data_IF_902957527272
#
_entry.id   IF_902957527272
#
_cell.length_a   1.000
_cell.length_b   1.000
_cell.length_c   1.000
_cell.angle_alpha   90.00
_cell.angle_beta   90.00
_cell.angle_gamma   90.00
#
_symmetry.space_group_name_H-M   'P 1'
#
loop_
_entity.id
_entity.type
_entity.pdbx_description
1 polymer ?
#
# COMPACT_ATOMS: atom_id res chain seq x y z
N UNK A 1 -38.46 84.40 23.30
CA UNK A 1 -39.77 84.54 22.21
C UNK A 1 -39.39 85.87 22.24
N UNK A 2 -39.07 86.40 20.92
CA UNK A 2 -38.47 87.96 20.51
C UNK A 2 -39.50 88.68 20.42
N UNK A 3 -39.16 89.91 20.86
CA UNK A 3 -40.38 91.07 20.92
C UNK A 3 -39.51 92.19 20.39
N UNK A 4 -39.82 92.52 19.37
CA UNK A 4 -39.54 93.85 18.72
C UNK A 4 -40.57 94.86 19.06
N UNK A 5 -39.94 96.45 19.49
CA UNK A 5 -41.18 97.26 20.10
C UNK A 5 -42.03 98.44 19.25
N UNK A 6 -41.23 98.32 18.06
CA UNK A 6 -41.61 98.93 16.99
C UNK A 6 -42.62 98.29 16.36
N UNK A 7 -42.45 96.96 16.13
CA UNK A 7 -43.30 96.04 14.94
C UNK A 7 -42.94 96.18 14.10
N UNK A 8 -41.95 95.87 14.09
CA UNK A 8 -40.96 95.54 12.76
C UNK A 8 -40.85 94.18 12.64
N UNK A 9 -40.50 93.55 11.30
CA UNK A 9 -40.44 92.29 11.00
C UNK A 9 -38.84 91.59 11.19
N UNK A 10 -38.65 90.57 12.29
CA UNK A 10 -37.21 90.29 13.17
C UNK A 10 -37.23 89.19 12.18
N UNK A 11 -35.81 89.01 11.32
CA UNK A 11 -35.20 88.14 10.70
C UNK A 11 -33.93 87.31 12.05
N UNK A 12 -34.52 85.80 12.39
CA UNK A 12 -33.94 85.29 12.92
C UNK A 12 -32.88 84.34 12.60
N UNK A 13 -31.52 84.44 12.73
CA UNK A 13 -30.37 83.36 12.15
C UNK A 13 -29.88 82.32 13.45
N UNK A 14 -29.23 81.65 13.52
CA UNK A 14 -28.59 80.69 14.32
C UNK A 14 -27.31 80.08 13.60
N UNK A 15 -26.51 80.34 14.60
CA UNK A 15 -24.92 79.79 13.93
C UNK A 15 -24.29 78.91 15.24
N UNK A 16 -23.02 77.89 15.24
CA UNK A 16 -22.78 76.80 15.89
C UNK A 16 -21.25 77.58 16.34
N UNK A 17 -20.95 77.49 17.04
CA UNK A 17 -19.16 77.43 17.89
C UNK A 17 -18.67 76.26 16.70
N UNK A 18 -18.99 75.28 16.13
CA UNK A 18 -18.40 74.03 15.40
C UNK A 18 -19.77 73.97 14.04
N UNK A 19 -19.22 74.64 13.08
CA UNK A 19 -20.38 74.52 12.32
C UNK A 19 -20.44 73.17 11.14
N UNK A 20 -18.72 72.40 11.45
CA UNK A 20 -18.28 71.10 10.70
C UNK A 20 -18.68 69.93 11.41
N UNK A 21 -19.40 70.23 12.68
CA UNK A 21 -20.12 69.00 13.47
C UNK A 21 -21.20 69.33 13.56
N UNK A 22 -22.24 70.57 13.48
CA UNK A 22 -22.90 70.44 13.99
C UNK A 22 -23.79 72.05 13.19
N UNK A 23 -25.16 72.01 12.75
CA UNK A 23 -25.99 72.58 11.95
C UNK A 23 -27.01 73.14 12.46
N UNK A 24 -26.80 74.25 13.01
CA UNK A 24 -28.30 74.94 13.13
C UNK A 24 -29.14 75.62 12.34
N UNK A 25 -30.18 75.16 12.19
CA UNK A 25 -31.22 76.51 10.71
C UNK A 25 -32.46 76.78 11.96
N UNK A 26 -33.12 77.70 11.35
CA UNK A 26 -34.44 78.45 11.81
C UNK A 26 -35.36 77.97 11.00
N UNK A 27 -36.37 77.36 11.81
CA UNK A 27 -37.45 77.00 11.00
C UNK A 27 -38.74 77.52 11.19
N UNK A 28 -40.10 78.06 10.73
CA UNK A 28 -41.05 78.41 11.70
C UNK A 28 -40.85 78.80 13.36
N UNK A 29 -40.00 79.49 13.60
CA UNK A 29 -39.66 80.11 14.76
C UNK A 29 -39.08 79.32 15.78
N UNK A 30 -38.85 77.45 15.15
CA UNK A 30 -37.92 76.72 15.94
C UNK A 30 -36.35 76.83 15.15
N UNK A 31 -35.78 76.43 16.66
CA UNK A 31 -34.37 76.47 15.70
C UNK A 31 -34.30 74.55 15.88
N UNK A 32 -33.98 73.84 14.83
CA UNK A 32 -33.45 72.86 14.00
C UNK A 32 -32.15 72.60 14.54
N UNK A 33 -31.64 71.54 15.15
CA UNK A 33 -30.12 71.42 15.31
C UNK A 33 -29.88 69.76 14.95
N UNK A 34 -28.84 69.67 13.85
CA UNK A 34 -28.10 68.53 13.44
C UNK A 34 -26.78 68.35 13.71
N UNK A 35 -26.75 66.91 14.57
CA UNK A 35 -25.69 67.01 14.91
C UNK A 35 -24.89 65.81 13.29
N UNK A 36 -23.61 65.96 12.78
CA UNK A 36 -23.06 65.00 12.25
C UNK A 36 -23.37 63.48 12.57
N UNK A 37 -22.84 62.55 11.94
CA UNK A 37 -23.05 61.08 12.93
C UNK A 37 -21.66 61.22 13.45
N UNK A 38 -22.04 60.29 14.58
CA UNK A 38 -21.46 59.90 15.76
C UNK A 38 -20.37 60.98 16.25
N UNK A 39 -20.74 62.28 16.45
CA UNK A 39 -20.05 63.45 16.79
C UNK A 39 -20.75 63.51 18.33
N UNK A 40 -19.66 63.80 19.38
CA UNK A 40 -20.70 64.56 20.70
C UNK A 40 -19.65 65.30 20.88
N UNK A 41 -19.76 65.99 22.40
CA UNK A 41 -18.98 67.45 22.51
C UNK A 41 -20.01 68.21 22.71
N UNK A 42 -19.19 69.96 23.05
CA UNK A 42 -20.24 70.77 23.71
C UNK A 42 -20.29 71.77 22.57
N UNK A 43 -21.00 71.94 22.45
CA UNK A 43 -20.94 73.94 21.27
C UNK A 43 -21.80 74.95 21.98
N UNK A 44 -21.45 76.07 21.82
CA UNK A 44 -22.29 77.25 21.50
C UNK A 44 -23.45 77.42 20.64
N UNK A 45 -24.41 77.49 20.87
CA UNK A 45 -25.36 77.85 19.63
C UNK A 45 -25.97 79.52 20.13
N UNK A 46 -25.23 80.35 19.03
CA UNK A 46 -26.05 81.08 18.95
C UNK A 46 -27.09 82.07 18.22
N UNK A 47 -28.33 82.20 18.67
CA UNK A 47 -29.53 82.70 17.95
C UNK A 47 -29.22 84.32 18.08
N UNK A 48 -29.53 85.05 16.96
CA UNK A 48 -29.02 86.52 16.07
C UNK A 48 -30.34 86.87 15.96
N UNK A 49 -30.96 87.69 16.00
CA UNK A 49 -32.34 88.21 16.13
C UNK A 49 -31.82 89.83 15.60
N UNK A 50 -32.36 90.02 14.29
CA UNK A 50 -31.89 91.72 13.44
C UNK A 50 -33.61 91.47 12.98
N UNK A 51 -33.78 92.71 12.94
CA UNK A 51 -34.58 94.11 12.47
C UNK A 51 -34.37 94.74 11.04
N UNK A 52 -33.20 94.12 10.83
CA UNK A 52 -32.72 94.79 8.92
C UNK A 52 -33.08 96.51 9.09
N UNK A 53 -33.45 97.11 10.30
CA UNK A 53 -33.04 98.44 10.12
C UNK A 53 -31.70 99.05 10.45
N UNK A 54 -31.03 98.56 10.97
CA UNK A 54 -29.68 99.18 11.32
C UNK A 54 -29.12 99.46 12.45
N UNK A 55 -29.75 99.22 13.52
CA UNK A 55 -29.96 100.07 14.88
C UNK A 55 -30.54 98.53 15.78
N UNK A 56 -30.69 97.48 15.42
CA UNK A 56 -31.21 96.64 16.51
C UNK A 56 -30.52 95.08 16.16
N UNK A 57 -29.40 94.73 16.39
CA UNK A 57 -29.60 93.44 16.58
C UNK A 57 -28.88 92.65 18.61
N UNK A 58 -30.05 91.81 18.49
CA UNK A 58 -29.48 90.97 19.65
C UNK A 58 -29.00 89.82 19.90
N UNK A 59 -28.04 89.56 20.15
CA UNK A 59 -27.59 87.64 20.10
C UNK A 59 -28.05 86.84 21.53
N UNK A 60 -28.36 86.00 21.77
CA UNK A 60 -28.41 85.07 22.87
C UNK A 60 -28.37 83.75 22.82
N UNK A 61 -26.65 83.46 23.76
CA UNK A 61 -26.08 82.21 23.16
C UNK A 61 -26.94 81.56 24.62
N UNK A 62 -26.59 79.86 24.17
CA UNK A 62 -26.67 78.66 24.84
C UNK A 62 -25.26 77.60 24.68
N UNK A 63 -25.31 77.00 25.49
CA UNK A 63 -24.46 75.66 25.81
C UNK A 63 -25.50 74.48 25.32
N UNK A 64 -24.78 73.66 24.24
CA UNK A 64 -25.76 72.69 23.56
C UNK A 64 -24.52 71.19 24.13
N UNK A 65 -25.11 70.42 24.76
CA UNK A 65 -24.00 69.17 24.78
C UNK A 65 -24.85 68.22 23.97
N UNK A 66 -23.96 67.32 23.20
CA UNK A 66 -24.57 66.27 22.48
C UNK A 66 -23.19 65.10 23.72
N UNK A 67 -24.29 64.06 24.23
CA UNK A 67 -23.95 63.27 25.01
C UNK A 67 -22.98 61.73 23.88
N UNK A 68 -22.39 61.23 24.34
CA UNK A 68 -21.56 59.83 23.68
C UNK A 68 -22.71 58.73 23.77
N UNK A 69 -22.97 58.47 23.04
CA UNK A 69 -23.90 57.23 23.00
C UNK A 69 -22.72 56.04 22.18
N UNK A 70 -22.83 54.65 23.15
CA UNK A 70 -21.78 53.65 22.65
C UNK A 70 -22.35 53.11 21.23
N UNK A 71 -21.65 53.26 19.96
CA UNK A 71 -21.68 52.32 18.94
C UNK A 71 -21.11 50.94 18.94
N UNK A 72 -21.79 50.05 18.44
CA UNK A 72 -21.57 48.69 18.07
C UNK A 72 -20.11 48.07 17.47
N UNK A 73 -19.48 47.57 18.66
CA UNK A 73 -17.98 47.25 17.69
C UNK A 73 -18.41 46.40 16.38
N UNK A 74 -17.47 45.61 15.55
CA UNK A 74 -17.77 45.50 13.87
C UNK A 74 -16.38 44.35 13.76
N UNK A 75 -16.52 43.21 13.59
CA UNK A 75 -15.35 42.55 13.12
C UNK A 75 -15.00 42.79 11.73
N UNK A 76 -14.07 43.09 11.75
CA UNK A 76 -13.07 43.84 9.99
C UNK A 76 -12.26 42.74 10.01
N UNK A 77 -11.68 41.44 10.07
CA UNK A 77 -10.59 40.41 9.49
C UNK A 77 -11.59 39.46 8.85
N UNK A 78 -11.08 38.49 8.17
CA UNK A 78 -11.19 36.97 7.52
C UNK A 78 -12.33 36.71 8.46
N UNK A 79 -13.07 35.74 8.90
CA UNK A 79 -13.82 35.08 9.75
C UNK A 79 -13.77 33.22 9.26
N UNK A 80 -12.83 33.07 8.16
CA UNK A 80 -12.75 31.75 7.77
C UNK A 80 -11.56 31.40 7.73
N UNK A 81 -11.11 30.00 7.09
CA UNK A 81 -9.74 29.75 7.28
C UNK A 81 -9.86 27.80 7.05
N UNK A 82 -8.29 27.81 5.92
CA UNK A 82 -8.17 26.32 5.62
C UNK A 82 -7.15 26.11 6.69
N UNK A 83 -6.93 24.87 7.37
CA UNK A 83 -5.69 24.70 8.14
C UNK A 83 -5.54 22.95 7.80
N UNK A 84 -4.26 22.76 8.05
CA UNK A 84 -4.16 21.27 8.20
C UNK A 84 -4.37 20.53 9.80
N UNK A 85 -4.80 19.48 9.13
CA UNK A 85 -5.02 18.11 10.66
C UNK A 85 -3.75 17.99 11.20
N UNK A 86 -3.68 18.46 12.28
CA UNK A 86 -2.74 17.88 13.30
C UNK A 86 -1.15 19.28 13.33
N UNK A 87 -1.48 20.31 12.25
CA UNK A 87 -0.83 21.77 12.46
C UNK A 87 -1.05 22.37 13.31
N UNK A 88 -0.41 23.54 13.55
CA UNK A 88 -0.34 24.35 14.37
C UNK A 88 -0.78 25.14 13.74
N UNK A 89 -1.77 26.15 14.19
CA UNK A 89 -2.38 27.69 13.42
C UNK A 89 -2.37 28.62 13.67
N UNK A 90 -2.45 29.55 13.48
CA UNK A 90 -2.74 30.77 14.27
C UNK A 90 -3.55 32.36 13.68
N UNK A 91 -4.36 32.89 13.53
CA UNK A 91 -5.57 33.90 12.73
C UNK A 91 -5.41 34.76 13.93
N UNK A 92 -5.45 36.07 13.57
CA UNK A 92 -5.09 37.69 14.06
C UNK A 92 -6.70 37.60 14.14
N UNK A 93 -7.08 37.98 15.09
CA UNK A 93 -8.37 38.65 15.27
C UNK A 93 -8.71 40.00 15.01
N UNK A 94 -9.62 40.80 14.56
CA UNK A 94 -9.85 42.15 14.25
C UNK A 94 -10.80 42.81 14.59
N UNK A 95 -10.91 43.56 14.50
CA UNK A 95 -12.22 44.50 15.12
C UNK A 95 -11.77 46.04 14.70
N UNK A 96 -12.99 46.20 14.91
CA UNK A 96 -12.88 48.06 14.99
C UNK A 96 -14.13 48.58 15.85
N UNK A 97 -14.05 49.47 16.43
CA UNK A 97 -15.25 50.31 17.30
C UNK A 97 -14.71 51.74 17.11
N UNK A 98 -16.03 52.42 16.11
CA UNK A 98 -15.79 53.85 16.23
C UNK A 98 -15.85 55.03 17.25
N UNK A 99 -16.16 54.75 18.26
CA UNK A 99 -16.24 55.21 19.66
C UNK A 99 -14.67 54.95 20.00
N UNK A 100 -13.99 53.87 19.52
CA UNK A 100 -12.38 53.94 20.08
C UNK A 100 -12.35 52.99 21.21
N UNK A 101 -13.08 52.81 21.70
CA UNK A 101 -12.97 51.95 23.09
C UNK A 101 -12.07 50.40 22.87
N UNK A 102 -11.95 49.71 24.15
CA UNK A 102 -11.39 48.55 23.75
C UNK A 102 -11.63 47.93 23.52
N UNK A 103 -11.55 47.21 22.89
CA UNK A 103 -11.97 45.73 22.28
C UNK A 103 -11.35 44.72 22.64
N UNK A 104 -12.40 43.65 23.09
CA UNK A 104 -11.84 42.19 23.84
C UNK A 104 -12.11 41.25 22.67
N UNK A 105 -11.60 39.90 22.94
CA UNK A 105 -12.30 38.68 21.93
C UNK A 105 -12.16 37.92 22.84
N UNK A 106 -13.47 37.18 22.44
CA UNK A 106 -13.13 35.26 23.89
C UNK A 106 -14.23 34.12 23.06
N UNK A 107 -14.05 33.49 23.41
CA UNK A 107 -15.29 32.26 23.14
C UNK A 107 -16.43 32.54 23.71
N UNK A 108 -17.87 31.98 23.60
CA UNK A 108 -19.10 31.78 23.73
C UNK A 108 -19.04 30.70 24.32
N UNK A 109 -19.04 31.31 25.86
CA UNK A 109 -19.44 29.80 27.03
C UNK A 109 -20.62 29.10 26.96
N UNK A 110 -21.13 29.24 26.05
CA UNK A 110 -22.51 28.58 26.15
C UNK A 110 -22.37 27.61 24.98
N UNK A 111 -21.22 27.67 24.07
CA UNK A 111 -21.45 26.88 23.18
C UNK A 111 -19.70 25.50 23.30
N UNK A 112 -20.32 24.58 22.91
CA UNK A 112 -19.15 23.26 23.30
C UNK A 112 -17.88 23.31 22.06
N UNK A 113 -16.99 24.10 22.51
CA UNK A 113 -15.23 23.92 21.63
C UNK A 113 -14.69 23.22 21.86
N UNK A 114 -14.03 22.69 20.32
CA UNK A 114 -13.16 21.66 20.53
C UNK A 114 -12.29 22.07 22.04
N UNK A 115 -11.42 20.89 22.13
CA UNK A 115 -10.45 21.05 23.55
C UNK A 115 -9.10 21.84 22.77
N UNK A 116 -8.69 21.76 21.40
CA UNK A 116 -7.58 21.80 20.64
C UNK A 116 -7.70 23.47 20.43
N UNK A 117 -8.88 24.43 20.73
CA UNK A 117 -9.01 25.74 20.26
C UNK A 117 -8.63 26.72 21.48
N UNK A 118 -8.36 27.52 21.56
CA UNK A 118 -7.72 28.82 22.19
C UNK A 118 -7.84 29.74 21.52
N UNK A 119 -8.14 31.19 22.47
CA UNK A 119 -8.15 32.69 21.95
C UNK A 119 -6.99 33.08 22.78
N UNK A 120 -5.92 33.52 22.83
CA UNK A 120 -4.79 34.43 23.21
C UNK A 120 -5.13 36.02 22.86
N UNK A 121 -4.72 36.46 24.09
CA UNK A 121 -4.55 38.05 23.51
C UNK A 121 -3.26 38.48 24.11
N UNK A 122 -2.95 39.56 23.23
CA UNK A 122 -2.23 40.34 22.71
C UNK A 122 -1.08 39.89 21.77
N UNK A 123 -1.37 40.26 20.61
CA UNK A 123 -2.50 40.61 19.95
C UNK A 123 -3.81 39.54 20.25
N UNK A 124 -4.85 39.45 19.99
CA UNK A 124 -5.85 38.67 19.89
C UNK A 124 -6.02 37.64 18.96
N UNK A 125 -5.66 36.33 19.11
CA UNK A 125 -5.43 35.41 18.00
C UNK A 125 -6.23 33.57 18.59
N UNK A 126 -6.62 33.41 17.14
CA UNK A 126 -7.50 32.20 17.13
C UNK A 126 -6.27 31.02 17.14
N UNK A 127 -6.16 30.36 18.04
CA UNK A 127 -4.81 29.53 17.60
C UNK A 127 -5.48 28.03 18.33
N UNK A 128 -4.34 26.71 17.57
CA UNK A 128 -4.69 25.77 17.76
C UNK A 128 -4.31 24.78 16.60
N UNK A 129 -4.97 23.43 17.18
CA UNK A 129 -4.33 22.37 15.31
C UNK A 129 -5.48 21.43 16.01
N UNK A 130 -6.45 20.91 14.31
CA UNK A 130 -7.35 20.25 14.57
C UNK A 130 -6.70 19.05 15.01
N UNK A 131 -8.05 17.70 15.63
CA UNK A 131 -7.13 16.54 15.55
C UNK A 131 -7.86 16.00 14.92
N UNK A 132 -8.92 16.25 14.18
CA UNK A 132 -9.97 15.44 12.91
C UNK A 132 -10.31 16.71 11.53
N UNK A 133 -10.20 15.47 10.49
CA UNK A 133 -11.04 16.69 9.34
C UNK A 133 -12.67 17.33 9.12
N UNK A 134 -12.53 18.01 9.03
CA UNK A 134 -14.16 18.64 8.85
C UNK A 134 -14.08 19.94 8.98
N UNK A 135 -15.54 20.83 9.09
CA UNK A 135 -15.89 22.01 9.22
C UNK A 135 -16.37 22.76 10.26
N UNK A 136 -15.51 23.53 10.68
CA UNK A 136 -16.05 23.83 12.47
C UNK A 136 -16.30 25.28 12.33
N UNK A 137 -17.95 25.67 12.92
CA UNK A 137 -18.46 27.10 12.81
C UNK A 137 -18.59 27.44 14.35
N UNK A 138 -17.34 28.37 15.03
CA UNK A 138 -17.26 28.44 16.05
C UNK A 138 -17.61 30.46 16.31
N UNK A 139 -18.54 29.98 17.26
CA UNK A 139 -18.92 31.22 17.62
C UNK A 139 -18.01 32.24 18.90
N UNK A 140 -17.60 33.48 17.69
CA UNK A 140 -16.62 34.70 18.52
C UNK A 140 -17.13 35.80 19.06
N UNK A 141 -16.91 36.05 20.14
CA UNK A 141 -17.64 37.27 20.77
C UNK A 141 -16.55 38.53 20.69
N UNK A 142 -17.15 39.04 20.38
CA UNK A 142 -16.12 40.43 19.89
C UNK A 142 -16.93 41.82 21.60
N UNK A 143 -16.28 42.17 22.43
CA UNK A 143 -16.82 43.30 22.93
C UNK A 143 -16.10 44.33 23.00
N UNK A 144 -16.36 45.78 23.47
CA UNK A 144 -16.32 47.36 23.52
C UNK A 144 -16.27 47.25 25.15
N UNK A 145 -17.26 46.42 26.12
CA UNK A 145 -17.39 46.27 27.51
C UNK A 145 -18.71 47.05 27.58
N UNK A 146 -19.68 47.49 26.53
CA UNK A 146 -20.62 47.94 26.89
C UNK A 146 -21.42 46.87 26.25
N UNK A 147 -21.21 46.60 24.90
CA UNK A 147 -22.30 46.08 23.59
C UNK A 147 -21.30 44.74 23.30
N UNK A 148 -22.04 43.46 23.46
CA UNK A 148 -21.41 42.03 22.51
C UNK A 148 -21.89 41.89 21.22
N UNK A 149 -21.03 41.76 20.41
CA UNK A 149 -22.00 41.02 19.15
C UNK A 149 -20.98 39.20 18.97
N UNK A 150 -21.65 38.55 18.22
CA UNK A 150 -20.75 37.35 17.82
C UNK A 150 -20.68 37.26 16.26
N UNK A 151 -19.95 36.36 16.34
CA UNK A 151 -19.76 36.23 14.63
C UNK A 151 -19.09 35.04 14.84
N UNK A 152 -19.23 34.25 13.54
CA UNK A 152 -19.10 32.46 13.46
C UNK A 152 -17.67 32.43 12.79
N UNK A 153 -16.98 31.58 13.47
CA UNK A 153 -15.42 31.86 12.89
C UNK A 153 -15.93 30.53 11.91
N UNK A 154 -15.60 29.85 10.82
CA UNK A 154 -15.56 29.12 9.89
C UNK A 154 -14.01 28.15 10.19
N UNK A 155 -13.75 27.46 10.45
CA UNK A 155 -12.44 26.91 9.92
C UNK A 155 -12.74 25.43 9.52
N UNK A 156 -12.16 25.32 8.25
CA UNK A 156 -12.24 23.92 7.34
C UNK A 156 -10.71 23.36 7.38
N UNK A 157 -10.72 21.83 8.36
CA UNK A 157 -9.51 21.48 8.84
C UNK A 157 -9.48 20.25 7.31
N UNK A 158 -8.48 20.01 6.98
CA UNK A 158 -8.24 18.94 6.23
C UNK A 158 -6.59 18.23 6.12
N UNK A 159 -6.86 16.75 6.21
CA UNK A 159 -5.30 16.50 5.89
C UNK A 159 -4.26 16.77 4.76
N UNK A 160 -3.17 17.68 4.85
CA UNK A 160 -2.15 18.38 4.17
C UNK A 160 -1.38 16.90 3.46
N UNK A 161 -1.12 16.05 4.28
CA UNK A 161 -0.15 14.87 4.32
C UNK A 161 -0.90 13.61 3.43
N UNK A 162 -0.33 12.89 2.38
CA UNK A 162 -0.47 11.83 2.45
C UNK A 162 -1.38 10.73 3.56
N UNK A 163 -2.07 9.95 3.20
CA UNK A 163 -2.04 9.16 4.00
C UNK A 163 -2.26 7.64 3.53
N UNK A 164 -1.67 6.76 4.92
CA UNK A 164 -1.46 5.45 3.89
C UNK A 164 -2.93 4.78 4.50
N UNK A 165 -3.37 4.18 3.72
CA UNK A 165 -4.64 2.98 3.83
C UNK A 165 -4.63 1.58 3.81
N UNK A 166 -3.72 1.32 3.67
CA UNK A 166 -2.80 0.00 3.73
C UNK A 166 -1.82 -0.56 2.83
N UNK A 167 -1.26 -1.58 3.64
CA UNK A 167 0.15 -1.88 2.91
C UNK A 167 0.07 -3.65 2.69
N UNK A 168 -0.45 -4.12 1.75
CA UNK A 168 -1.00 -5.63 1.48
C UNK A 168 -0.33 -6.13 0.60
N UNK A 169 0.21 -7.12 1.22
CA UNK A 169 1.10 -8.63 -0.42
C UNK A 169 0.33 -8.21 -1.28
N UNK A 170 1.61 -8.75 -2.46
CA UNK A 170 1.47 -9.08 -3.99
C UNK A 170 1.20 -10.51 -3.99
N UNK A 171 -0.39 -10.54 -4.35
CA UNK A 171 -0.85 -11.93 -4.80
C UNK A 171 -0.04 -12.73 -5.68
N UNK A 172 0.17 -13.58 -5.80
CA UNK A 172 0.65 -14.99 -6.71
C UNK A 172 2.09 -14.75 -7.40
N UNK A 173 2.76 -14.17 -6.10
CA UNK A 173 4.29 -13.97 -6.42
C UNK A 173 5.18 -15.16 -5.45
N UNK A 174 6.62 -14.37 -5.68
CA UNK A 174 7.47 -14.93 -4.97
C UNK A 174 8.07 -14.36 -3.64
N UNK A 175 6.77 -13.27 -3.11
CA UNK A 175 7.04 -12.80 -2.45
C UNK A 175 8.43 -11.19 -2.34
N UNK A 176 8.67 -10.54 -1.83
CA UNK A 176 9.58 -9.26 -1.45
C UNK A 176 8.66 -8.38 -1.99
N UNK A 177 7.44 -7.89 -2.42
CA UNK A 177 6.96 -6.65 -2.39
C UNK A 177 5.37 -6.95 -2.16
N UNK A 178 5.30 -5.33 -1.64
CA UNK A 178 3.71 -5.27 -1.17
C UNK A 178 2.87 -4.04 -2.40
N UNK A 179 1.67 -4.24 -2.07
CA UNK A 179 1.21 -2.94 -2.71
C UNK A 179 1.02 -1.41 -1.31
N UNK A 180 1.28 -0.82 -1.83
CA UNK A 180 1.01 0.50 -0.67
C UNK A 180 0.12 1.21 -1.22
N UNK A 181 -1.43 0.96 -0.76
CA UNK A 181 -2.35 2.20 -0.74
C UNK A 181 -2.15 3.41 0.24
N UNK A 182 -2.37 4.77 -0.53
CA UNK A 182 -2.56 5.72 -0.13
C UNK A 182 -3.92 6.91 -0.83
N UNK A 183 -4.10 7.89 -0.08
CA UNK A 183 -5.06 8.56 0.19
C UNK A 183 -3.97 9.80 -0.56
N UNK A 184 -4.64 10.51 -1.52
CA UNK A 184 -3.26 11.41 -1.54
C UNK A 184 -2.92 12.80 -0.77
N UNK A 185 -2.61 13.83 -1.64
CA UNK A 185 -2.41 15.15 -0.21
C UNK A 185 -3.48 15.92 -0.91
N UNK A 186 -4.09 16.84 0.34
CA UNK A 186 -4.95 17.99 0.29
C UNK A 186 -4.89 18.96 -1.30
N UNK A 187 -3.58 18.99 -1.69
CA UNK A 187 -2.93 19.42 -2.51
C UNK A 187 -2.63 18.83 -4.16
N UNK A 188 -2.97 17.38 -4.21
CA UNK A 188 -3.23 16.98 -5.32
C UNK A 188 -3.95 17.16 -6.24
N UNK A 189 -3.26 18.06 -6.99
CA UNK A 189 -4.66 18.89 -8.33
C UNK A 189 -3.89 18.03 -9.68
N UNK A 190 -5.23 17.74 -10.67
CA UNK A 190 -4.54 17.00 -12.11
C UNK A 190 -3.85 18.90 -13.13
N UNK A 191 -4.29 19.79 -12.36
CA UNK A 191 -4.26 21.41 -12.94
C UNK A 191 -2.47 21.45 -12.09
N UNK A 192 -1.87 20.81 -11.33
CA UNK A 192 -0.80 20.97 -10.97
C UNK A 192 0.31 19.98 -11.58
N UNK A 193 1.23 20.34 -12.37
CA UNK A 193 2.18 19.60 -13.72
C UNK A 193 3.34 19.12 -12.74
N UNK A 194 3.89 19.48 -11.07
CA UNK A 194 5.11 19.33 -10.70
C UNK A 194 5.07 18.76 -9.52
N UNK A 195 4.29 18.12 -9.28
CA UNK A 195 4.08 17.30 -7.77
C UNK A 195 4.15 15.82 -8.13
N UNK A 196 4.40 15.31 -6.85
CA UNK A 196 4.98 13.96 -6.87
C UNK A 196 4.80 13.28 -5.35
N UNK A 197 4.84 12.11 -5.37
CA UNK A 197 5.11 11.36 -4.36
C UNK A 197 6.15 10.33 -4.29
N UNK A 198 6.86 10.64 -3.24
CA UNK A 198 8.18 9.27 -2.94
C UNK A 198 7.97 8.95 -1.72
N UNK A 199 7.56 7.55 -1.68
CA UNK A 199 7.22 6.10 -1.04
C UNK A 199 8.95 5.84 -0.57
N UNK A 200 8.96 5.69 1.03
CA UNK A 200 10.20 5.23 1.60
C UNK A 200 9.80 4.32 2.35
N UNK A 201 11.05 3.60 2.47
CA UNK A 201 11.03 2.44 2.85
C UNK A 201 12.00 2.48 4.61
N UNK A 202 11.55 1.87 5.47
CA UNK A 202 12.51 2.38 6.45
C UNK A 202 13.30 0.82 6.59
N UNK A 203 14.82 1.44 6.42
CA UNK A 203 16.23 0.51 6.46
C UNK A 203 16.97 0.41 7.42
N UNK A 204 17.63 -0.97 7.71
CA UNK A 204 18.99 -1.41 8.57
C UNK A 204 20.47 -0.61 7.48
N UNK A 205 20.89 0.35 8.31
CA UNK A 205 22.20 0.30 7.21
C UNK A 205 23.13 0.74 8.34
N UNK A 206 24.28 -0.48 8.33
CA UNK A 206 25.24 -0.05 9.36
C UNK A 206 24.55 -0.21 10.89
N UNK A 207 23.57 -0.86 10.92
CA UNK A 207 22.77 -0.92 12.97
C UNK A 207 22.10 0.50 12.73
N UNK A 208 21.91 1.07 12.15
CA UNK A 208 21.25 2.55 12.14
C UNK A 208 19.71 2.40 10.90
N UNK A 209 18.77 2.95 11.30
CA UNK A 209 17.45 2.64 10.88
C UNK A 209 17.47 4.47 9.90
N UNK A 210 17.30 4.25 8.68
CA UNK A 210 17.34 4.93 7.57
C UNK A 210 16.23 4.80 6.75
N UNK A 211 15.12 5.93 6.46
CA UNK A 211 14.43 6.19 4.90
C UNK A 211 14.98 5.99 3.97
N UNK A 212 14.66 5.36 3.22
CA UNK A 212 15.06 5.03 1.88
C UNK A 212 14.13 5.23 0.93
N UNK A 213 14.14 6.07 0.04
CA UNK A 213 13.22 6.20 -0.86
C UNK A 213 13.31 4.59 -2.23
N UNK A 214 12.04 4.49 -2.26
CA UNK A 214 11.70 3.11 -2.81
C UNK A 214 11.36 3.26 -4.29
N UNK A 215 10.28 3.97 -4.40
CA UNK A 215 9.29 4.28 -5.67
C UNK A 215 9.28 6.13 -5.31
N UNK A 216 8.64 6.46 -7.07
CA UNK A 216 8.12 7.67 -7.15
C UNK A 216 7.53 7.75 -8.08
N UNK A 217 5.95 8.56 -7.83
CA UNK A 217 5.08 8.53 -8.47
C UNK A 217 4.27 9.98 -8.76
N UNK A 218 3.78 10.21 -10.16
CA UNK A 218 3.52 11.86 -10.35
C UNK A 218 2.37 11.53 -9.35
N UNK A 219 1.89 12.91 -8.58
CA UNK A 219 0.71 13.67 -8.59
C UNK A 219 -0.03 13.54 -9.31
N UNK A 220 -1.43 13.21 -9.76
CA UNK A 220 -2.54 13.25 -10.65
C UNK A 220 -3.94 13.90 -10.30
N UNK A 221 -4.75 14.31 -9.28
CA UNK A 221 -5.64 14.73 -8.62
C UNK A 221 -6.66 13.47 -8.37
N UNK A 222 -6.28 11.99 -8.74
CA UNK A 222 -6.91 10.80 -7.64
C UNK A 222 -6.64 10.82 -6.24
N UNK A 223 -8.43 10.05 -6.07
CA UNK A 223 -8.37 10.18 -4.68
C UNK A 223 -7.39 9.03 -3.76
N UNK A 224 -6.97 7.96 -4.82
CA UNK A 224 -6.60 6.76 -3.94
C UNK A 224 -5.28 6.25 -4.87
N UNK A 225 -4.10 6.07 -4.77
CA UNK A 225 -2.64 5.53 -5.27
C UNK A 225 -2.74 4.50 -4.86
N UNK A 226 -2.11 3.31 -5.74
CA UNK A 226 -1.75 2.07 -5.79
C UNK A 226 -0.28 1.53 -5.81
N UNK A 227 1.00 1.63 -5.06
CA UNK A 227 2.10 1.44 -5.70
C UNK A 227 2.81 0.01 -4.80
N UNK A 228 3.34 -0.82 -6.08
CA UNK A 228 4.05 -1.57 -5.74
C UNK A 228 5.47 -1.09 -5.08
N UNK A 229 6.23 -1.77 -4.25
CA UNK A 229 7.14 -1.91 -3.49
C UNK A 229 8.05 -3.00 -2.86
N UNK A 230 9.36 -3.13 -2.92
CA UNK A 230 9.84 -3.91 -2.39
C UNK A 230 10.00 -3.95 -0.95
N UNK A 231 10.19 -5.12 0.00
CA UNK A 231 9.76 -5.29 1.09
C UNK A 231 11.31 -5.49 1.36
N UNK A 232 11.77 -6.12 2.70
CA UNK A 232 13.14 -6.38 2.87
C UNK A 232 13.29 -7.81 3.18
N UNK A 233 11.99 -8.60 4.08
CA UNK A 233 12.09 -9.99 4.17
C UNK A 233 10.57 -10.31 3.61
N UNK A 234 10.40 -11.52 3.86
CA UNK A 234 9.03 -12.12 3.72
C UNK A 234 8.93 -12.39 5.02
N UNK A 235 7.10 -12.65 5.06
CA UNK A 235 6.78 -13.11 6.64
C UNK A 235 6.79 -14.73 6.50
N UNK A 236 6.87 -15.04 7.59
CA UNK A 236 7.50 -16.90 7.63
C UNK A 236 6.68 -16.80 8.93
N UNK A 237 7.12 -18.53 9.16
CA UNK A 237 6.32 -19.25 10.55
C UNK A 237 7.25 -18.59 11.56
N UNK A 238 8.49 -18.26 11.10
CA UNK A 238 9.27 -17.67 12.29
C UNK A 238 9.50 -16.42 12.59
N UNK A 239 8.83 -15.58 11.36
CA UNK A 239 9.17 -13.98 11.60
C UNK A 239 8.29 -13.17 10.64
N UNK A 240 7.51 -12.32 11.65
CA UNK A 240 6.54 -11.36 10.79
C UNK A 240 6.88 -10.60 9.47
N UNK A 241 8.30 -10.29 9.32
CA UNK A 241 8.48 -9.96 8.12
C UNK A 241 8.49 -8.48 8.22
N UNK A 242 7.47 -7.71 8.91
CA UNK A 242 7.18 -6.41 9.00
C UNK A 242 8.52 -5.35 8.52
N UNK A 243 7.43 -4.79 7.52
CA UNK A 243 8.16 -3.20 6.65
C UNK A 243 7.65 -2.26 7.14
N UNK A 244 8.23 -1.67 7.53
CA UNK A 244 7.53 0.08 7.44
C UNK A 244 7.62 0.86 6.79
N UNK A 245 6.95 2.08 5.56
CA UNK A 245 6.38 2.39 4.93
C UNK A 245 5.86 3.87 5.34
N UNK A 246 6.45 5.11 4.40
CA UNK A 246 6.42 6.20 3.94
C UNK A 246 6.07 7.06 3.11
N UNK A 247 5.11 7.52 3.06
CA UNK A 247 4.82 8.41 1.65
C UNK A 247 5.00 10.27 1.90
N UNK A 248 5.56 10.85 0.71
CA UNK A 248 5.78 12.33 1.30
C UNK A 248 5.40 12.59 0.10
N UNK A 249 4.37 13.71 0.18
CA UNK A 249 4.22 14.44 -0.99
C UNK A 249 4.80 15.80 -0.92
N UNK A 250 5.36 15.62 -2.48
CA UNK A 250 6.20 17.14 -2.89
C UNK A 250 5.13 17.93 -3.54
N UNK A 251 4.91 19.16 -3.20
CA UNK A 251 3.67 20.10 -3.65
C UNK A 251 4.33 21.30 -4.25
N UNK A 252 3.60 22.32 -4.71
CA UNK A 252 4.29 23.29 -4.96
C UNK A 252 4.31 24.87 -3.64
N UNK A 253 3.39 23.65 -2.28
CA UNK A 253 2.86 24.60 -1.11
C UNK A 253 3.79 23.55 0.02
N UNK A 254 4.73 22.88 -0.26
CA UNK A 254 6.05 22.83 0.85
C UNK A 254 5.84 20.97 0.36
N UNK A 255 6.28 20.30 1.27
CA UNK A 255 6.38 18.48 1.54
C UNK A 255 5.78 18.12 2.58
N UNK A 256 4.74 17.47 2.69
CA UNK A 256 3.86 16.92 3.39
C UNK A 256 4.24 15.22 3.73
N UNK A 257 4.55 14.67 4.92
CA UNK A 257 4.85 13.25 4.67
C UNK A 257 3.79 12.61 5.98
N UNK A 258 3.36 11.28 5.07
CA UNK A 258 2.15 10.61 6.49
C UNK A 258 3.34 10.18 7.39
N UNK A 259 2.24 9.44 8.32
CA UNK A 259 2.48 8.51 9.63
C UNK A 259 3.64 7.51 8.86
N UNK A 260 4.66 7.06 9.23
CA UNK A 260 4.57 5.33 9.28
C UNK A 260 3.57 4.11 9.22
N UNK A 261 3.37 3.13 8.03
CA UNK A 261 2.35 2.23 8.54
C UNK A 261 3.27 0.64 7.70
N UNK A 262 3.02 -0.41 8.81
CA UNK A 262 3.39 -1.54 8.24
C UNK A 262 2.90 -2.38 7.60
N UNK A 263 3.72 -3.08 6.80
CA UNK A 263 3.20 -4.23 5.86
C UNK A 263 4.41 -5.42 5.85
N UNK A 264 3.55 -6.88 5.37
CA UNK A 264 4.63 -7.35 5.51
C UNK A 264 4.11 -8.27 3.93
N UNK A 265 5.06 -9.17 3.12
CA UNK A 265 4.68 -10.07 1.98
C UNK A 265 5.04 -11.44 2.29
N UNK A 266 4.05 -12.12 1.49
CA UNK A 266 4.88 -13.58 1.75
C UNK A 266 5.02 -14.06 0.31
N UNK A 267 6.11 -14.80 -0.11
CA UNK A 267 5.85 -15.66 -1.05
C UNK A 267 4.64 -16.81 -1.22
N UNK A 268 4.20 -16.31 -2.19
CA UNK A 268 2.38 -17.19 -2.14
C UNK A 268 2.65 -17.56 -3.65
N UNK A 269 3.97 -18.15 -4.42
CA UNK A 269 3.46 -18.73 -5.61
C UNK A 269 4.20 -20.14 -5.81
N UNK A 270 2.91 -20.96 -5.52
CA UNK A 270 3.82 -22.34 -5.57
C UNK A 270 4.74 -23.03 -6.66
N UNK A 271 5.48 -23.78 -6.77
CA UNK A 271 6.09 -24.24 -7.56
C UNK A 271 5.37 -25.22 -8.90
N UNK A 272 5.40 -25.72 -9.93
CA UNK A 272 4.79 -26.40 -11.01
C UNK A 272 5.31 -27.41 -10.21
N UNK A 273 4.02 -28.23 -10.95
CA UNK A 273 4.10 -30.05 -10.49
C UNK A 273 4.82 -30.46 -11.51
N UNK A 274 6.04 -31.33 -10.64
CA UNK A 274 6.29 -32.23 -11.29
C UNK A 274 5.92 -32.92 -12.56
N UNK A 275 7.14 -32.34 -13.52
CA UNK A 275 6.91 -33.01 -15.01
C UNK A 275 7.75 -34.86 -15.03
N UNK A 276 7.07 -35.15 -16.09
CA UNK A 276 7.58 -36.47 -16.77
C UNK A 276 7.17 -37.99 -15.42
N UNK A 277 6.46 -37.63 -14.62
CA UNK A 277 6.28 -38.15 -13.60
C UNK A 277 5.91 -40.16 -13.84
N UNK A 278 6.40 -40.94 -13.63
CA UNK A 278 6.30 -42.27 -14.22
C UNK A 278 6.72 -43.20 -13.33
N UNK A 279 6.35 -44.25 -13.43
CA UNK A 279 6.98 -45.14 -12.87
C UNK A 279 6.70 -46.85 -13.48
N UNK A 280 7.93 -47.94 -13.23
CA UNK A 280 7.80 -49.24 -13.77
C UNK A 280 8.30 -50.30 -12.61
N UNK A 281 8.55 -51.32 -12.71
CA UNK A 281 9.13 -52.23 -12.28
C UNK A 281 10.57 -53.22 -12.56
N UNK A 282 11.71 -53.08 -11.62
CA UNK A 282 12.43 -53.18 -11.32
C UNK A 282 12.96 -54.44 -10.46
N UNK A 283 13.14 -55.62 -10.99
CA UNK A 283 13.71 -56.53 -9.58
C UNK A 283 12.82 -56.85 -8.36
N UNK A 284 11.52 -57.03 -8.94
CA UNK A 284 10.60 -56.60 -7.23
C UNK A 284 10.14 -55.63 -6.79
N UNK A 285 10.44 -54.55 -7.12
CA UNK A 285 10.69 -52.79 -6.84
C UNK A 285 9.69 -52.11 -8.02
N UNK A 286 9.26 -51.31 -7.22
CA UNK A 286 8.57 -50.46 -8.11
C UNK A 286 9.30 -48.95 -7.67
N UNK A 287 9.82 -48.61 -9.08
CA UNK A 287 11.08 -47.35 -9.30
C UNK A 287 10.09 -46.55 -9.51
N UNK A 288 9.62 -44.89 -9.28
CA UNK A 288 9.58 -43.94 -9.90
C UNK A 288 10.53 -42.74 -9.77
N UNK A 289 10.23 -42.10 -10.82
CA UNK A 289 11.09 -41.30 -11.23
C UNK A 289 10.56 -39.69 -11.81
N UNK A 290 10.70 -38.57 -11.91
CA UNK A 290 10.58 -37.37 -12.36
C UNK A 290 11.14 -36.37 -12.72
N UNK A 291 11.27 -35.18 -13.59
CA UNK A 291 11.81 -34.55 -13.91
C UNK A 291 12.48 -33.26 -12.58
N UNK A 292 13.37 -32.60 -12.75
CA UNK A 292 13.82 -31.65 -11.73
C UNK A 292 13.08 -30.38 -11.51
N UNK A 293 12.24 -30.01 -10.59
CA UNK A 293 11.69 -28.88 -10.67
C UNK A 293 13.03 -27.40 -10.96
N UNK A 294 12.53 -26.35 -11.60
CA UNK A 294 12.92 -25.33 -12.16
C UNK A 294 12.47 -24.41 -11.08
N UNK A 295 11.95 -24.31 -10.30
CA UNK A 295 11.73 -22.93 -9.21
C UNK A 295 13.08 -23.16 -8.22
N UNK A 296 13.16 -21.35 -8.21
CA UNK A 296 14.59 -21.04 -7.40
C UNK A 296 14.53 -21.43 -6.18
N UNK A 297 13.04 -21.38 -5.94
CA UNK A 297 13.31 -21.81 -4.15
C UNK A 297 12.62 -22.98 -3.90
N UNK A 298 12.62 -23.85 -4.84
CA UNK A 298 12.44 -25.40 -4.68
C UNK A 298 12.87 -25.87 -3.23
N UNK A 299 12.36 -26.76 -2.62
CA UNK A 299 12.68 -26.99 -1.27
C UNK A 299 12.92 -28.47 -1.79
N UNK A 300 11.63 -29.42 -1.45
CA UNK A 300 11.50 -30.38 -1.70
C UNK A 300 10.34 -31.57 -2.51
N UNK A 301 10.71 -32.36 -2.83
CA UNK A 301 8.90 -33.46 -3.26
C UNK A 301 8.52 -33.87 -2.38
N UNK A 302 7.24 -34.13 -2.38
CA UNK A 302 6.82 -35.08 -1.55
C UNK A 302 5.47 -36.28 -2.61
N UNK A 303 6.16 -37.26 -2.21
CA UNK A 303 5.38 -38.15 -3.00
C UNK A 303 4.53 -38.82 -1.99
N UNK A 304 3.26 -39.39 -2.23
CA UNK A 304 1.93 -39.98 -1.78
C UNK A 304 1.80 -41.47 -2.53
N UNK A 305 1.84 -42.33 -1.67
CA UNK A 305 1.26 -43.80 -1.89
C UNK A 305 0.16 -44.16 -1.21
N UNK A 306 -0.80 -44.70 -1.93
CA UNK A 306 -1.70 -45.08 -1.14
C UNK A 306 -2.38 -46.59 -1.80
N UNK A 307 -3.29 -47.23 -1.09
CA UNK A 307 -3.92 -48.45 -1.89
C UNK A 307 -5.05 -47.87 -2.12
N UNK A 308 -5.89 -46.70 -2.31
CA UNK A 308 -6.81 -46.08 -2.80
C UNK A 308 -6.90 -44.65 -3.70
N UNK A 309 -7.66 -44.71 -5.06
CA UNK A 309 -7.25 -43.98 -6.18
C UNK A 309 -7.68 -42.47 -5.48
N UNK A 310 -8.61 -42.51 -4.41
CA UNK A 310 -9.01 -41.31 -3.84
C UNK A 310 -7.67 -40.91 -3.07
N UNK A 311 -7.02 -41.45 -2.62
CA UNK A 311 -6.11 -40.80 -1.42
C UNK A 311 -6.67 -40.96 0.04
N UNK A 312 -7.29 -41.62 0.34
CA UNK A 312 -8.27 -41.59 1.64
C UNK A 312 -7.08 -41.50 2.70
N UNK A 313 -6.31 -42.72 2.54
CA UNK A 313 -5.48 -43.17 3.34
C UNK A 313 -4.25 -43.14 2.85
N UNK A 314 -3.03 -42.31 2.83
CA UNK A 314 -1.76 -42.37 1.84
C UNK A 314 -0.53 -42.57 3.36
N UNK A 315 0.77 -43.18 2.89
CA UNK A 315 1.80 -42.71 3.10
C UNK A 315 2.55 -41.11 2.67
N UNK A 316 3.14 -40.93 3.11
CA UNK A 316 4.24 -39.47 2.43
C UNK A 316 5.75 -39.80 2.81
N UNK A 317 6.59 -39.27 1.61
CA UNK A 317 7.59 -39.62 1.60
C UNK A 317 8.48 -38.30 1.32
N UNK A 318 8.89 -37.52 1.79
CA UNK A 318 9.98 -36.34 1.27
C UNK A 318 10.97 -36.78 1.08
N UNK A 319 11.72 -35.79 -0.13
CA UNK A 319 12.43 -36.43 -1.37
C UNK A 319 12.89 -35.75 -1.79
N UNK A 320 15.07 -35.25 -1.96
CA UNK A 320 15.27 -34.27 -2.55
C UNK A 320 15.73 -34.80 -3.87
N UNK A 321 16.10 -35.93 -4.31
CA UNK A 321 16.18 -36.83 -5.38
C UNK A 321 15.13 -36.80 -6.39
N UNK A 322 14.76 -37.28 -7.82
CA UNK A 322 13.98 -36.99 -8.34
C UNK A 322 13.64 -38.62 -9.45
N UNK A 323 14.25 -39.42 -8.13
CA UNK A 323 13.52 -40.81 -7.83
C UNK A 323 13.25 -41.60 -6.64
N UNK A 324 12.42 -42.57 -6.82
CA UNK A 324 12.33 -43.18 -5.26
C UNK A 324 12.10 -44.52 -5.52
N UNK A 325 12.89 -45.37 -5.22
CA UNK A 325 12.11 -47.19 -5.07
C UNK A 325 11.73 -47.53 -4.10
N UNK A 326 10.58 -47.84 -3.91
CA UNK A 326 9.99 -48.57 -3.07
C UNK A 326 9.88 -50.15 -3.17
N UNK A 327 10.11 -50.40 -2.08
CA UNK A 327 10.49 -52.16 -1.90
C UNK A 327 9.63 -52.50 -0.64
N UNK A 328 8.73 -51.78 0.00
CA UNK A 328 7.46 -52.02 0.67
C UNK A 328 6.44 -52.12 0.35
N UNK A 329 6.06 -53.25 -0.54
CA UNK A 329 5.05 -53.47 -1.01
C UNK A 329 4.48 -54.69 -1.17
N UNK A 330 3.14 -55.33 -1.16
CA UNK A 330 2.28 -56.49 -1.05
C UNK A 330 1.91 -57.21 -2.61
N UNK A 331 2.53 -58.34 -2.93
CA UNK A 331 2.38 -58.68 -3.89
C UNK A 331 1.01 -58.68 -4.21
N UNK A 332 0.62 -59.36 -5.73
CA UNK A 332 -1.31 -58.55 -6.04
C UNK A 332 -1.75 -57.87 -5.42
N UNK A 333 -1.21 -56.46 -4.72
CA UNK A 333 -1.82 -55.56 -4.64
C UNK A 333 -1.55 -54.15 -5.51
N UNK A 334 -2.78 -53.33 -5.61
CA UNK A 334 -2.81 -51.88 -6.60
C UNK A 334 -2.20 -51.12 -5.22
N UNK A 335 -1.29 -50.04 -6.02
CA UNK A 335 -1.01 -49.32 -5.13
C UNK A 335 -1.41 -47.72 -6.41
N UNK A 336 -1.18 -46.80 -5.82
CA UNK A 336 -1.67 -45.81 -6.06
C UNK A 336 -0.47 -44.49 -5.88
N UNK A 337 0.40 -43.71 -6.61
CA UNK A 337 1.75 -42.64 -6.43
C UNK A 337 0.88 -41.71 -7.15
N UNK A 338 1.14 -40.39 -6.08
CA UNK A 338 1.38 -39.25 -7.05
C UNK A 338 2.20 -38.58 -6.11
N UNK A 339 2.39 -37.21 -6.73
CA UNK A 339 3.62 -36.01 -6.38
C UNK A 339 3.36 -34.88 -6.59
N UNK A 340 4.15 -34.23 -5.55
CA UNK A 340 3.90 -32.47 -5.37
C UNK A 340 5.09 -32.37 -5.28
N UNK A 341 5.58 -30.99 -5.81
CA UNK A 341 6.70 -29.98 -5.12
C UNK A 341 6.23 -28.78 -4.14
N UNK A 342 6.92 -28.71 -3.33
CA UNK A 342 6.61 -27.67 -2.09
C UNK A 342 8.14 -27.00 -2.19
N UNK A 343 8.06 -25.39 -1.97
CA UNK A 343 9.01 -24.45 -1.87
C UNK A 343 9.33 -24.43 -0.31
N UNK A 344 10.33 -23.68 -0.23
CA UNK A 344 10.85 -23.40 1.04
C UNK A 344 10.09 -22.76 1.67
N UNK A 345 9.28 -21.88 1.41
CA UNK A 345 7.61 -21.55 2.02
C UNK A 345 6.58 -21.86 2.57
N UNK A 346 6.64 -23.54 2.03
CA UNK A 346 5.49 -24.12 1.81
C UNK A 346 4.36 -24.39 1.08
N UNK A 347 4.88 -23.69 -0.04
CA UNK A 347 3.48 -23.85 -0.95
C UNK A 347 3.75 -24.80 -1.93
N UNK A 348 2.59 -25.39 -2.25
CA UNK A 348 2.59 -26.64 -2.95
C UNK A 348 2.00 -26.33 -4.18
N UNK A 349 2.81 -27.54 -5.11
CA UNK A 349 1.97 -27.03 -6.39
C UNK A 349 0.83 -27.88 -6.43
N UNK A 350 0.42 -28.49 -7.51
CA UNK A 350 -0.93 -29.17 -7.83
C UNK A 350 -0.11 -30.98 -8.14
N UNK A 351 -0.65 -32.00 -7.69
CA UNK A 351 -0.37 -32.88 -7.73
C UNK A 351 -0.38 -33.33 -9.51
N UNK A 352 0.75 -34.36 -9.45
CA UNK A 352 0.61 -35.26 -10.41
C UNK A 352 -0.43 -36.01 -10.58
N UNK A 353 -0.48 -36.10 -11.67
CA UNK A 353 -1.93 -37.92 -12.14
C UNK A 353 -1.53 -38.66 -11.33
N UNK A 354 -2.09 -39.37 -11.05
CA UNK A 354 -2.07 -40.83 -9.97
C UNK A 354 -1.61 -42.29 -11.11
N UNK A 355 -0.12 -43.12 -10.45
CA UNK A 355 0.21 -43.73 -11.30
C UNK A 355 -0.54 -45.10 -10.30
N UNK A 356 -0.91 -45.70 -11.21
CA UNK A 356 -1.79 -47.17 -10.87
C UNK A 356 -0.59 -48.16 -10.30
N UNK A 357 -0.20 -48.86 -9.97
CA UNK A 357 0.85 -49.82 -9.96
C UNK A 357 0.46 -50.84 -9.23
N UNK A 358 0.68 -52.43 -10.18
CA UNK A 358 0.50 -53.44 -9.54
C UNK A 358 1.57 -54.40 -9.81
N UNK A 359 2.07 -55.15 -8.94
CA UNK A 359 2.99 -55.88 -8.57
C UNK A 359 2.67 -57.38 -8.66
N UNK A 360 2.35 -58.29 -9.84
CA UNK A 360 1.86 -59.30 -9.72
C UNK A 360 3.13 -60.57 -9.16
N UNK A 361 2.76 -61.15 -8.65
CA UNK A 361 3.20 -62.59 -8.20
C UNK A 361 3.63 -63.40 -9.28
N UNK A 362 5.35 -63.59 -9.80
CA UNK A 362 5.41 -64.17 -10.77
C UNK A 362 5.28 -65.66 -10.74
N UNK A 363 4.18 -66.16 -11.36
CA UNK A 363 4.17 -67.71 -10.71
C UNK A 363 4.81 -68.02 -11.61
N UNK A 364 5.96 -69.39 -10.97
CA UNK A 364 7.02 -69.85 -11.57
C UNK A 364 8.07 -69.70 -12.85
N UNK A 365 9.77 -69.19 -12.09
CA UNK A 365 10.48 -69.35 -12.99
C UNK A 365 10.11 -70.30 -14.38
N UNK A 366 9.80 -69.60 -15.50
CA UNK A 366 9.59 -69.89 -17.11
C UNK A 366 10.82 -69.36 -17.03
N UNK A 367 12.12 -70.09 -17.34
CA UNK A 367 13.54 -69.19 -18.13
C UNK A 367 12.72 -68.69 -19.59
N UNK A 368 13.40 -67.91 -19.76
CA UNK A 368 13.17 -67.84 -21.29
C UNK A 368 13.54 -68.62 -21.98
N UNK A 369 12.89 -69.15 -23.27
CA UNK A 369 13.56 -70.27 -24.01
C UNK A 369 14.29 -70.30 -25.11
N UNK A 370 14.50 -68.43 -24.89
CA UNK A 370 15.92 -67.83 -25.90
C UNK A 370 16.59 -66.70 -25.09
N UNK A 371 17.78 -66.28 -25.57
CA UNK A 371 18.15 -65.23 -25.31
C UNK A 371 17.42 -63.69 -26.06
N UNK A 372 16.95 -62.71 -25.31
CA UNK A 372 16.53 -61.20 -25.77
C UNK A 372 16.92 -60.50 -25.29
N UNK A 373 17.15 -59.39 -26.43
CA UNK A 373 17.29 -57.53 -25.54
C UNK A 373 16.59 -57.11 -26.51
N UNK A 374 15.34 -56.69 -25.27
CA UNK A 374 14.74 -55.59 -25.41
C UNK A 374 14.91 -54.17 -25.94
N UNK A 375 13.74 -53.64 -26.32
CA UNK A 375 13.92 -51.89 -26.54
C UNK A 375 13.88 -51.38 -25.04
N UNK A 376 14.66 -50.28 -25.09
CA UNK A 376 14.49 -49.71 -23.93
C UNK A 376 13.42 -49.16 -23.37
N UNK A 377 13.02 -48.70 -21.98
CA UNK A 377 11.87 -48.31 -22.18
C UNK A 377 11.73 -46.97 -20.75
N UNK A 378 11.83 -45.70 -20.52
CA UNK A 378 11.54 -45.11 -21.70
C UNK A 378 12.32 -44.82 -23.41
N UNK A 379 11.90 -44.45 -24.05
CA UNK A 379 12.82 -44.26 -25.34
C UNK A 379 11.70 -43.59 -26.59
N UNK A 380 11.60 -42.18 -26.77
CA UNK A 380 13.58 -41.30 -26.31
C UNK A 380 13.07 -41.49 -24.06
N UNK A 381 14.15 -40.96 -23.51
CA UNK A 381 14.37 -40.79 -22.09
C UNK A 381 14.92 -39.87 -21.74
N UNK A 382 14.70 -39.13 -20.53
CA UNK A 382 15.43 -38.28 -19.68
C UNK A 382 15.26 -38.08 -18.40
N UNK A 383 16.56 -38.47 -17.83
CA UNK A 383 17.74 -38.74 -18.25
C UNK A 383 17.88 -40.36 -18.09
N UNK A 384 16.85 -41.37 -17.27
CA UNK A 384 16.83 -42.55 -17.01
C UNK A 384 15.98 -42.83 -18.13
N UNK A 385 16.67 -45.13 -18.26
CA UNK A 385 15.92 -45.85 -19.24
C UNK A 385 15.93 -47.48 -18.47
N UNK A 386 15.57 -47.99 -18.75
CA UNK A 386 15.40 -49.32 -18.18
C UNK A 386 16.01 -50.01 -19.94
N UNK A 387 16.96 -50.99 -20.23
CA UNK A 387 17.33 -51.86 -20.73
C UNK A 387 16.78 -53.18 -20.00
N UNK A 388 15.41 -53.83 -20.80
CA UNK A 388 15.27 -55.27 -20.22
C UNK A 388 15.98 -56.59 -21.67
N UNK A 389 16.60 -57.51 -20.36
CA UNK A 389 17.02 -58.45 -21.47
C UNK A 389 16.55 -60.02 -20.77
N UNK A 390 17.01 -60.71 -21.67
CA UNK A 390 16.44 -62.61 -21.19
C UNK A 390 17.22 -63.40 -21.15
N UNK A 391 17.33 -64.54 -20.33
CA UNK A 391 18.63 -65.13 -20.11
C UNK A 391 18.21 -66.78 -19.90
N UNK A 392 18.31 -67.79 -20.51
CA UNK A 392 17.27 -69.03 -20.99
C UNK A 392 18.26 -70.41 -20.53
N UNK A 393 19.28 -69.61 -20.02
CA UNK A 393 20.87 -70.19 -19.31
C UNK A 393 21.86 -69.68 -18.68
N UNK A 394 22.19 -70.04 -17.78
CA UNK A 394 23.22 -69.02 -16.53
C UNK A 394 24.26 -69.12 -17.44
N UNK A 395 24.33 -67.56 -17.85
CA UNK A 395 25.54 -66.96 -18.73
C UNK A 395 26.30 -65.83 -18.11
N UNK A 396 27.72 -65.47 -18.71
CA UNK A 396 28.26 -64.30 -18.52
C UNK A 396 27.56 -63.53 -19.46
N UNK A 397 27.24 -62.00 -18.78
CA UNK A 397 26.11 -61.24 -19.31
C UNK A 397 27.14 -59.88 -19.29
N UNK A 398 27.29 -59.58 -20.62
CA UNK A 398 28.36 -57.97 -20.35
C UNK A 398 27.11 -57.14 -21.02
N UNK A 399 26.57 -56.10 -20.54
CA UNK A 399 26.25 -54.88 -21.44
C UNK A 399 26.91 -53.55 -21.00
N UNK A 400 26.99 -53.10 -22.45
CA UNK A 400 27.72 -51.59 -22.32
C UNK A 400 27.04 -50.77 -23.54
N UNK A 401 27.45 -49.31 -22.90
CA UNK A 401 26.55 -48.37 -24.15
C UNK A 401 27.89 -47.51 -24.59
N UNK A 402 27.21 -47.86 -26.07
CA UNK A 402 28.57 -46.84 -26.87
C UNK A 402 27.59 -45.43 -27.31
N UNK A 403 28.34 -44.67 -27.74
CA UNK A 403 27.96 -43.67 -28.73
C UNK A 403 27.76 -43.27 -29.90
N UNK A 404 27.04 -42.98 -31.01
CA UNK A 404 26.89 -43.19 -32.43
C UNK A 404 28.26 -43.30 -33.22
N UNK A 405 28.85 -43.16 -32.83
CA UNK A 405 30.39 -43.15 -33.49
C UNK A 405 31.07 -44.65 -33.00
N UNK A 406 30.25 -45.58 -31.60
CA UNK A 406 31.12 -46.41 -31.59
C UNK A 406 31.70 -46.23 -30.42
N UNK A 407 32.17 -45.20 -30.08
CA UNK A 407 32.88 -45.33 -28.79
C UNK A 407 32.12 -45.49 -27.54
N UNK A 408 33.05 -45.90 -26.51
CA UNK A 408 32.66 -46.70 -25.24
C UNK A 408 32.02 -45.72 -24.46
N UNK A 409 31.48 -45.70 -23.77
CA UNK A 409 30.24 -45.17 -23.10
C UNK A 409 30.70 -45.32 -21.02
N UNK A 410 30.20 -46.58 -20.86
CA UNK A 410 29.42 -47.25 -19.85
C UNK A 410 29.33 -48.80 -19.79
N UNK A 411 30.23 -49.43 -19.35
CA UNK A 411 29.41 -50.87 -19.13
C UNK A 411 28.44 -51.07 -17.50
N UNK A 412 27.31 -51.24 -18.19
CA UNK A 412 26.51 -51.18 -17.03
C UNK A 412 26.70 -52.86 -16.38
N UNK A 413 26.80 -53.33 -16.86
CA UNK A 413 27.10 -54.78 -16.33
C UNK A 413 28.13 -56.33 -16.93
N UNK A 414 28.48 -56.76 -16.24
CA UNK A 414 29.77 -57.93 -16.18
C UNK A 414 29.69 -58.72 -15.35
N UNK A 415 28.60 -59.58 -15.29
CA UNK A 415 28.56 -60.49 -14.17
C UNK A 415 27.96 -61.88 -14.68
N UNK A 416 27.93 -63.09 -14.01
CA UNK A 416 27.44 -64.71 -13.80
C UNK A 416 26.02 -64.05 -13.53
N UNK A 417 24.72 -64.26 -14.64
CA UNK A 417 23.62 -64.10 -14.35
C UNK A 417 22.83 -65.43 -14.16
N UNK A 418 21.87 -65.75 -13.61
CA UNK A 418 21.31 -66.79 -13.38
C UNK A 418 20.01 -66.73 -14.86
N UNK A 419 19.30 -68.01 -15.18
CA UNK A 419 18.29 -68.05 -15.97
C UNK A 419 17.13 -66.84 -15.56
N UNK A 420 16.64 -66.23 -16.70
CA UNK A 420 15.32 -65.22 -16.23
C UNK A 420 14.97 -64.19 -17.01
N UNK A 421 14.30 -63.09 -17.10
CA UNK A 421 13.97 -62.10 -17.70
C UNK A 421 14.98 -61.17 -16.72
N UNK A 422 15.18 -60.59 -17.07
CA UNK A 422 16.28 -59.40 -16.00
C UNK A 422 16.17 -57.89 -16.82
N UNK A 423 16.37 -56.62 -16.33
CA UNK A 423 16.74 -55.27 -16.29
C UNK A 423 17.92 -54.94 -15.89
N UNK A 424 18.09 -53.50 -16.04
CA UNK A 424 19.30 -52.98 -15.78
C UNK A 424 18.75 -51.66 -16.27
N UNK A 425 18.96 -50.55 -15.21
CA UNK A 425 19.03 -49.33 -15.06
C UNK A 425 20.50 -48.48 -15.90
N UNK A 426 20.10 -47.52 -16.94
CA UNK A 426 21.08 -46.61 -17.43
C UNK A 426 20.66 -44.64 -17.09
N UNK A 427 21.41 -44.31 -16.04
CA UNK A 427 21.15 -42.90 -16.18
C UNK A 427 21.81 -41.80 -16.61
N UNK A 428 22.08 -41.73 -17.72
CA UNK A 428 22.67 -41.17 -18.99
C UNK A 428 23.59 -40.59 -18.51
N UNK A 429 24.65 -41.45 -17.89
CA UNK A 429 26.28 -41.15 -16.83
C UNK A 429 26.95 -42.18 -18.53
N UNK A 430 28.28 -41.48 -17.93
CA UNK A 430 29.73 -42.36 -18.51
C UNK A 430 30.25 -43.32 -17.68
N UNK A 431 31.33 -43.77 -17.69
CA UNK A 431 31.91 -44.93 -16.86
C UNK A 431 32.31 -44.19 -15.73
N UNK A 432 32.69 -42.81 -15.37
CA UNK A 432 33.30 -42.00 -14.11
C UNK A 432 32.38 -41.30 -13.41
N UNK A 433 30.59 -41.50 -14.06
CA UNK A 433 29.48 -40.66 -13.57
C UNK A 433 29.38 -39.65 -14.12
N UNK A 434 30.03 -39.29 -14.98
CA UNK A 434 29.51 -37.76 -16.04
C UNK A 434 28.57 -37.56 -16.50
N UNK A 435 27.37 -37.16 -16.72
CA UNK A 435 26.36 -36.59 -17.50
C UNK A 435 26.65 -36.57 -18.89
N UNK A 436 26.08 -37.66 -19.83
CA UNK A 436 26.76 -37.37 -21.23
C UNK A 436 25.02 -36.87 -22.13
N UNK A 437 26.05 -36.21 -22.81
CA UNK A 437 24.74 -34.82 -23.98
C UNK A 437 24.25 -35.81 -24.74
N UNK A 438 22.79 -35.07 -24.45
CA UNK A 438 21.91 -35.42 -25.68
C UNK A 438 22.17 -36.31 -26.90
N UNK A 439 21.34 -36.75 -27.18
CA UNK A 439 21.35 -37.81 -28.59
C UNK A 439 21.20 -38.83 -28.60
N UNK A 440 21.78 -39.58 -30.13
CA UNK A 440 21.42 -41.12 -29.98
C UNK A 440 22.51 -42.17 -29.54
N UNK A 441 22.05 -43.01 -28.75
CA UNK A 441 23.29 -44.16 -28.27
C UNK A 441 22.74 -45.33 -28.55
N UNK A 442 24.00 -46.33 -28.30
CA UNK A 442 23.79 -47.65 -28.73
C UNK A 442 23.93 -48.70 -27.73
N UNK A 443 22.97 -49.64 -27.34
CA UNK A 443 23.49 -50.51 -26.20
C UNK A 443 23.93 -52.40 -26.57
N UNK A 444 24.57 -52.74 -26.09
CA UNK A 444 24.93 -54.04 -26.45
C UNK A 444 24.46 -54.56 -25.50
N UNK A 445 24.01 -56.10 -25.89
CA UNK A 445 24.30 -57.32 -25.01
C UNK A 445 25.47 -58.33 -25.35
N UNK A 446 26.23 -59.21 -24.77
CA UNK A 446 26.91 -59.68 -24.85
C UNK A 446 27.05 -60.95 -24.35
N UNK A 447 26.70 -62.17 -24.52
CA UNK A 447 26.71 -63.13 -23.77
C UNK A 447 27.57 -64.45 -24.95
N UNK A 448 28.61 -65.62 -24.43
CA UNK A 448 29.28 -66.86 -25.02
C UNK A 448 28.16 -66.76 -26.33
N UNK A 449 26.94 -67.44 -25.93
CA UNK A 449 26.08 -67.73 -27.25
C UNK A 449 25.24 -66.86 -27.89
N UNK A 450 25.17 -65.63 -27.73
CA UNK A 450 24.11 -64.60 -28.37
C UNK A 450 24.70 -62.86 -27.89
N UNK A 451 24.61 -62.15 -28.65
CA UNK A 451 24.89 -60.99 -29.07
C UNK A 451 24.10 -60.10 -29.89
N UNK A 452 23.33 -58.83 -29.65
CA UNK A 452 22.46 -58.20 -29.95
C UNK A 452 23.01 -56.64 -29.95
N UNK A 453 22.47 -55.34 -30.48
CA UNK A 453 22.69 -54.31 -30.33
C UNK A 453 21.64 -53.58 -30.70
N UNK A 454 21.16 -52.53 -30.00
CA UNK A 454 20.10 -51.57 -30.08
C UNK A 454 19.90 -50.26 -29.93
N UNK A 455 19.70 -49.08 -30.90
CA UNK A 455 19.57 -48.05 -30.42
C UNK A 455 18.61 -47.20 -29.33
N UNK A 456 18.86 -46.19 -28.73
CA UNK A 456 18.03 -45.37 -27.45
C UNK A 456 18.47 -43.98 -27.80
N UNK A 457 17.52 -43.21 -27.39
CA UNK A 457 17.22 -41.86 -27.86
C UNK A 457 17.40 -40.73 -26.47
N UNK A 458 18.21 -40.33 -25.85
CA UNK A 458 18.38 -39.21 -24.91
C UNK A 458 18.01 -37.43 -25.08
N UNK A 459 16.93 -37.68 -24.60
CA UNK A 459 16.55 -36.32 -25.06
C UNK A 459 17.50 -34.95 -23.45
N UNK A 460 16.84 -33.78 -24.06
CA UNK A 460 17.96 -32.91 -22.84
C UNK A 460 16.86 -32.55 -21.67
#
# INVERSE_FOLDING_TARGET
SVIDVDNDEIELESYTSNEEYITSIIEDGNIHINSYFNWNGTVTVTVVANDNMGRAIDAEEFELSVLPVNDIPEFTGEMNALVGVGIEFEFLLQGFDIDADPLTFFLDDSYAYPEWIEILSDPFRLVGAASDDGTYSMPIVLTDGFVSVVDSFQLNAQYFQPRISSVTDVPDDQGGRVYVEFQGSFFDSPEETNQFYTLSRLDSIGGEWVWIGVSTVSATGIESYVVEVSTLVDSTTFGTGLTEFKVAAFTNYGVYQSDATSGYSLDNLAPMAPESFSAFILDQSIVLFWDQNSAEDFSHFQLEKSYSENFDHFEIFTLDDTSFTDTNFVMNTTYFYRLIAEDVSGNKSEYTNAIEMTVLEIDGNIAPEEFALHQNYPNPFNPVTTIRYDIPVESRVLIQVFDIQGRFVKTLMNNMESPGKKSILWDATNQIGEPVSAGMYLYLIQTEAFKEVRKMLLLK
#
